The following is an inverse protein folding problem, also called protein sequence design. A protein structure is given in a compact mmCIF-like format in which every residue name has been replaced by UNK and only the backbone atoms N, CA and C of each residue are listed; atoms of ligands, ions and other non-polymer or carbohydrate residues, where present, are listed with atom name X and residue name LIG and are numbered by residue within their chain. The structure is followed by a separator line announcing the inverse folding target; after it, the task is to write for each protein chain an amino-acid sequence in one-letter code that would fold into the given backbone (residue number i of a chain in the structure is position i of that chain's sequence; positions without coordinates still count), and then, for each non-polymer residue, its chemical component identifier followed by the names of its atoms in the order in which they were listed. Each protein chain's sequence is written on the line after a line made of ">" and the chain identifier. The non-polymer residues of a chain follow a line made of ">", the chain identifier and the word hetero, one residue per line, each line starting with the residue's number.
data_IF_345281495984
#
_entry.id   IF_345281495984
#
_cell.length_a   1.000
_cell.length_b   1.000
_cell.length_c   1.000
_cell.angle_alpha   90.00
_cell.angle_beta   90.00
_cell.angle_gamma   90.00
#
_symmetry.space_group_name_H-M   'P 1'
#
loop_
_entity.id
_entity.type
_entity.pdbx_description
1 polymer ?
#
# COMPACT_ATOMS: atom_id res chain seq x y z
N UNK A 1 -4.06 -9.90 6.25
CA UNK A 1 -4.06 -8.55 6.45
C UNK A 1 -5.49 -8.05 6.01
N UNK A 2 -6.13 -7.14 6.94
CA UNK A 2 -7.27 -7.10 6.66
C UNK A 2 -7.66 -5.03 6.25
N UNK A 3 -8.48 -4.95 5.30
CA UNK A 3 -8.77 -3.74 4.75
C UNK A 3 -10.23 -3.36 5.62
N UNK A 4 -10.44 -2.14 6.34
CA UNK A 4 -12.12 -2.04 7.03
C UNK A 4 -11.95 -0.44 6.24
N UNK A 5 -12.99 -0.66 5.33
CA UNK A 5 -13.69 0.70 4.79
C UNK A 5 -15.36 1.50 5.20
N UNK A 6 -15.70 2.59 4.89
CA UNK A 6 -16.94 3.00 5.95
C UNK A 6 -18.06 1.84 5.50
N UNK A 7 -17.99 1.72 4.24
CA UNK A 7 -19.12 0.71 3.64
C UNK A 7 -19.10 -0.97 4.19
N UNK A 8 -17.92 -1.65 4.78
CA UNK A 8 -17.92 -2.35 5.21
C UNK A 8 -18.74 -2.69 6.65
N UNK A 9 -17.86 -1.56 7.54
CA UNK A 9 -18.38 -0.76 8.91
C UNK A 9 -19.98 -0.45 8.85
N UNK A 10 -20.32 0.20 7.81
CA UNK A 10 -22.49 0.28 7.84
C UNK A 10 -22.95 -1.05 7.50
N UNK A 11 -22.17 -2.41 7.29
CA UNK A 11 -23.14 -3.27 6.87
C UNK A 11 -22.97 -4.56 8.33
N UNK A 12 -22.28 -4.25 9.15
CA UNK A 12 -22.22 -4.45 10.21
C UNK A 12 -23.47 -4.20 11.52
N UNK A 13 -23.71 -5.20 12.23
CA UNK A 13 -25.00 -5.14 12.98
C UNK A 13 -24.20 -4.19 14.29
N UNK A 14 -25.45 -3.19 14.71
CA UNK A 14 -25.04 -1.85 15.80
C UNK A 14 -24.46 -2.21 17.02
N UNK A 15 -24.93 -3.05 17.46
CA UNK A 15 -23.89 -3.70 18.67
C UNK A 15 -22.80 -4.29 18.47
N UNK A 16 -22.77 -4.76 17.23
CA UNK A 16 -21.40 -5.34 16.68
C UNK A 16 -20.11 -3.66 16.61
N UNK A 17 -20.41 -2.70 15.90
CA UNK A 17 -19.97 -1.89 15.67
C UNK A 17 -19.37 -1.17 16.64
N UNK A 18 -20.72 -0.91 18.14
CA UNK A 18 -21.03 -0.18 19.53
C UNK A 18 -19.19 -1.15 20.05
N UNK A 19 -19.45 -2.36 19.73
CA UNK A 19 -18.23 -3.10 20.61
C UNK A 19 -16.96 -2.97 19.84
N UNK A 20 -17.07 -2.66 18.85
CA UNK A 20 -15.62 -2.01 17.86
C UNK A 20 -15.50 -0.59 18.28
N UNK A 21 -16.11 0.03 17.95
CA UNK A 21 -15.75 1.79 18.38
C UNK A 21 -15.56 2.06 19.99
N UNK A 22 -15.69 1.29 21.21
CA UNK A 22 -14.84 1.38 22.56
C UNK A 22 -14.09 0.99 22.57
N UNK A 23 -13.57 -0.40 21.70
CA UNK A 23 -12.32 -1.49 22.06
C UNK A 23 -11.24 -1.75 21.45
N UNK A 24 -11.67 -1.30 19.83
CA UNK A 24 -10.56 -1.46 18.77
C UNK A 24 -10.39 -0.45 18.32
N UNK A 25 -11.31 0.56 17.67
CA UNK A 25 -11.33 1.61 16.81
C UNK A 25 -10.57 2.26 16.78
N UNK A 26 -9.97 2.64 18.38
CA UNK A 26 -9.17 4.27 17.98
C UNK A 26 -7.63 3.42 18.28
N UNK A 27 -7.21 2.01 18.88
CA UNK A 27 -6.14 1.45 18.50
C UNK A 27 -5.62 1.07 17.29
N UNK A 28 -6.41 0.97 16.36
CA UNK A 28 -6.84 0.35 14.84
C UNK A 28 -6.11 1.64 14.32
N UNK A 29 -6.95 2.64 14.96
CA UNK A 29 -7.25 3.67 13.82
C UNK A 29 -5.54 4.70 13.65
N UNK A 30 -5.12 4.48 14.83
CA UNK A 30 -3.83 4.99 15.10
C UNK A 30 -2.82 4.24 15.08
N UNK A 31 -2.97 2.94 14.79
CA UNK A 31 -1.98 1.95 14.12
C UNK A 31 -1.49 2.21 12.57
N UNK A 32 -2.95 2.47 12.03
CA UNK A 32 -3.05 2.42 10.36
C UNK A 32 -2.25 4.32 10.17
N UNK A 33 -2.50 5.05 11.19
CA UNK A 33 -1.83 6.53 10.57
C UNK A 33 -0.79 6.51 11.16
N UNK A 34 -0.32 5.67 12.28
CA UNK A 34 1.26 5.60 12.77
C UNK A 34 2.44 4.93 11.34
N UNK A 35 1.51 3.69 10.94
CA UNK A 35 2.15 3.48 9.69
C UNK A 35 2.02 4.32 8.74
N UNK A 36 1.36 4.75 8.36
CA UNK A 36 1.15 5.41 6.89
C UNK A 36 2.38 6.85 7.26
N UNK A 37 2.40 7.67 8.34
CA UNK A 37 2.76 8.73 9.05
C UNK A 37 4.07 8.96 9.45
N UNK A 38 4.64 7.55 9.47
CA UNK A 38 5.85 6.98 9.87
C UNK A 38 6.74 6.88 8.54
N UNK A 39 6.03 6.70 7.14
CA UNK A 39 6.58 6.93 5.68
C UNK A 39 6.92 7.78 5.48
N UNK A 40 8.18 7.79 4.40
CA UNK A 40 8.59 9.24 4.11
C UNK A 40 8.00 9.70 2.61
N UNK A 41 8.37 10.95 2.95
CA UNK A 41 7.34 11.43 1.05
C UNK A 41 7.48 10.65 -0.19
N UNK A 42 8.39 10.08 -0.20
CA UNK A 42 9.03 9.12 -1.73
C UNK A 42 8.35 7.95 -1.44
N UNK A 43 7.95 7.13 -0.16
CA UNK A 43 7.20 5.94 -0.20
C UNK A 43 5.92 6.80 -0.30
N UNK A 44 5.47 7.39 -0.21
CA UNK A 44 3.84 7.81 0.13
C UNK A 44 3.50 8.60 -1.42
N UNK A 45 4.46 9.36 -2.00
CA UNK A 45 4.12 9.48 -3.10
C UNK A 45 4.26 8.07 -4.30
N UNK A 46 4.82 6.70 -4.02
CA UNK A 46 4.44 6.02 -4.60
C UNK A 46 3.29 5.42 -4.15
N UNK A 47 3.03 5.06 -2.89
CA UNK A 47 1.35 5.33 -2.72
C UNK A 47 0.41 5.75 -3.06
N UNK A 48 0.58 7.10 -3.14
CA UNK A 48 -0.43 8.32 -4.32
C UNK A 48 -0.37 7.59 -5.39
N UNK A 49 0.35 7.51 -6.38
CA UNK A 49 0.42 6.85 -7.53
C UNK A 49 0.00 5.66 -7.61
N UNK A 50 -0.29 4.82 -6.81
CA UNK A 50 -1.05 3.56 -7.00
C UNK A 50 -2.51 3.56 -6.52
N UNK A 51 -2.47 4.71 -5.70
CA UNK A 51 -4.22 5.12 -4.87
C UNK A 51 -5.13 5.73 -6.47
N UNK A 52 -4.04 6.30 -7.20
CA UNK A 52 -4.69 7.47 -8.25
C UNK A 52 -4.72 8.67 -7.62
N UNK A 53 -4.14 9.01 -6.50
CA UNK A 53 -4.01 10.44 -5.83
C UNK A 53 -3.25 11.14 -6.49
N UNK A 54 -3.47 12.73 -6.48
CA UNK A 54 -2.63 13.58 -6.98
C UNK A 54 -1.37 13.47 -6.14
N UNK A 55 -0.25 14.38 -6.38
CA UNK A 55 1.44 14.27 -5.30
C UNK A 55 1.13 14.70 -4.35
N UNK A 56 0.24 16.01 -4.57
CA UNK A 56 -0.13 16.91 -2.83
C UNK A 56 -0.68 15.55 -1.80
N UNK A 57 -1.05 14.99 -2.13
CA UNK A 57 -1.58 13.94 -0.56
C UNK A 57 -0.03 13.38 -0.40
N UNK A 58 1.33 13.14 -0.71
CA UNK A 58 2.48 13.02 -0.31
C UNK A 58 2.34 13.42 1.02
N UNK A 59 2.82 14.96 1.09
CA UNK A 59 2.90 15.59 2.10
C UNK A 59 1.98 15.83 3.40
N UNK A 60 0.72 15.16 2.71
CA UNK A 60 -0.75 14.99 4.17
C UNK A 60 -0.11 13.59 5.00
N UNK A 61 -0.65 13.75 6.20
CA UNK A 61 -1.13 12.98 7.27
C UNK A 61 -2.01 12.17 6.80
N UNK A 62 -2.84 11.31 7.20
CA UNK A 62 -3.76 9.89 6.64
C UNK A 62 -4.96 10.68 7.23
N UNK A 63 -5.05 11.00 8.53
CA UNK A 63 -6.15 12.08 9.50
C UNK A 63 -6.75 13.14 8.29
N UNK A 64 -5.76 14.20 7.68
CA UNK A 64 -6.23 15.15 7.36
C UNK A 64 -6.34 14.93 5.71
N UNK A 65 -6.74 13.64 5.37
CA UNK A 65 -7.24 13.31 4.10
C UNK A 65 -8.50 13.11 4.14
N UNK A 66 -9.58 13.64 3.60
CA UNK A 66 -11.35 13.48 3.11
C UNK A 66 -11.11 11.86 3.19
N UNK A 67 -12.58 11.44 3.53
CA UNK A 67 -12.76 9.87 4.24
C UNK A 67 -12.82 9.53 2.51
N UNK A 68 -12.89 10.03 1.29
CA UNK A 68 -12.97 8.77 -0.27
C UNK A 68 -10.98 9.47 -0.46
N UNK A 69 -10.62 10.01 0.06
CA UNK A 69 -9.09 9.73 -0.64
C UNK A 69 -8.66 8.98 0.37
N UNK A 70 -9.07 9.27 1.79
CA UNK A 70 -8.12 7.95 2.84
C UNK A 70 -8.83 6.64 2.96
N UNK A 71 -9.57 6.56 2.03
CA UNK A 71 -9.94 5.08 1.88
C UNK A 71 -9.40 4.36 0.22
N UNK A 72 -9.21 5.51 -0.14
CA UNK A 72 -8.36 5.28 -1.36
C UNK A 72 -6.79 4.72 -1.00
N UNK A 73 -6.58 5.61 -0.57
CA UNK A 73 -5.17 5.47 0.16
C UNK A 73 -4.86 4.06 1.19
N UNK A 74 -6.01 3.67 2.11
CA UNK A 74 -5.81 2.55 2.52
C UNK A 74 -6.01 1.31 1.94
N UNK A 75 -6.89 1.08 0.94
CA UNK A 75 -7.15 0.21 0.15
C UNK A 75 -5.68 -0.08 -0.61
N UNK A 76 -5.16 0.93 -1.31
CA UNK A 76 -3.77 0.85 -2.14
C UNK A 76 -2.71 0.47 -0.84
N UNK A 77 -2.82 1.00 0.29
CA UNK A 77 -1.51 0.48 1.46
C UNK A 77 -2.30 -1.11 1.76
N UNK A 78 -3.11 -1.95 1.74
CA UNK A 78 -3.43 -3.24 2.11
C UNK A 78 -3.33 -3.72 0.76
N UNK A 79 -3.63 -3.55 -0.57
CA UNK A 79 -3.13 -4.20 -1.60
C UNK A 79 -1.56 -4.29 -1.76
N UNK A 80 -1.44 -3.18 -2.03
CA UNK A 80 0.51 -3.11 -1.52
C UNK A 80 1.15 -4.04 -0.58
N UNK A 81 0.21 -3.91 0.28
CA UNK A 81 1.42 -4.73 1.46
C UNK A 81 1.21 -6.41 1.34
N UNK A 82 -0.26 -6.65 0.45
CA UNK A 82 -0.75 -8.07 0.53
C UNK A 82 0.55 -8.31 -0.16
N UNK A 83 0.33 -8.28 -1.22
CA UNK A 83 1.35 -8.30 -2.52
C UNK A 83 3.12 -8.64 -2.35
N UNK A 84 3.75 -7.45 -1.12
CA UNK A 84 4.70 -7.55 -1.24
C UNK A 84 5.11 -8.71 0.12
N UNK A 85 3.72 -8.59 1.11
CA UNK A 85 4.02 -9.82 2.40
C UNK A 85 3.99 -11.20 1.86
N UNK A 86 3.38 -11.63 0.56
CA UNK A 86 3.20 -13.17 0.11
C UNK A 86 4.41 -13.36 -0.66
N UNK A 87 5.22 -12.10 -1.69
CA UNK A 87 6.61 -12.13 -2.49
C UNK A 87 7.47 -12.85 -1.16
N UNK A 88 7.74 -12.50 -0.01
CA UNK A 88 8.58 -12.83 0.79
C UNK A 88 8.65 -14.32 1.38
N UNK A 89 7.53 -14.81 1.29
CA UNK A 89 6.77 -16.37 1.73
C UNK A 89 7.28 -17.30 0.84
N UNK A 90 8.15 -16.96 -0.44
CA UNK A 90 8.49 -18.09 -1.43
C UNK A 90 9.65 -17.29 -1.25
N UNK A 91 10.72 -18.72 -2.11
CA UNK A 91 11.89 -18.38 -2.31
C UNK A 91 12.06 -18.48 -3.74
N UNK A 92 11.33 -17.56 -4.21
CA UNK A 92 11.46 -17.10 -5.90
C UNK A 92 12.57 -16.16 -5.87
N UNK A 93 13.53 -15.85 -6.86
CA UNK A 93 14.49 -15.08 -7.42
C UNK A 93 13.14 -13.09 -7.72
N UNK A 94 14.05 -12.35 -7.62
CA UNK A 94 13.75 -10.89 -7.76
C UNK A 94 12.76 -10.70 -9.48
N UNK A 95 13.32 -11.22 -10.26
CA UNK A 95 12.50 -11.50 -11.73
C UNK A 95 11.34 -12.19 -11.29
N UNK A 96 11.05 -13.45 -10.61
CA UNK A 96 9.95 -14.10 -10.49
C UNK A 96 9.09 -13.37 -9.61
N UNK A 97 9.55 -12.80 -8.92
CA UNK A 97 8.48 -11.57 -8.11
C UNK A 97 8.06 -10.67 -8.70
N UNK A 98 8.98 -10.02 -9.93
CA UNK A 98 8.34 -8.94 -10.52
C UNK A 98 7.10 -9.05 -11.51
N UNK A 99 7.49 -10.42 -11.99
CA UNK A 99 6.48 -11.34 -12.84
C UNK A 99 4.98 -11.74 -12.23
N UNK A 100 5.03 -11.54 -11.13
CA UNK A 100 3.96 -12.41 -10.35
C UNK A 100 2.98 -11.17 -9.76
N UNK A 101 3.34 -10.11 -9.54
CA UNK A 101 3.00 -8.70 -9.94
C UNK A 101 2.06 -8.55 -10.62
N UNK A 102 0.70 -8.03 -9.78
CA UNK A 102 -0.36 -7.35 -10.90
C UNK A 102 0.48 -5.97 -11.48
N UNK A 103 -0.24 -6.23 -12.75
CA UNK A 103 -0.24 -4.57 -13.42
C UNK A 103 -0.06 -3.67 -12.79
N UNK A 104 -1.05 -3.05 -11.99
CA UNK A 104 -1.01 -1.98 -10.98
C UNK A 104 0.46 -1.51 -9.73
N UNK A 105 0.21 -3.13 -9.07
CA UNK A 105 1.71 -3.05 -8.86
C UNK A 105 2.87 -3.26 -9.23
N UNK A 106 3.10 -3.75 -10.18
CA UNK A 106 4.22 -3.58 -11.29
C UNK A 106 4.22 -1.89 -11.59
N UNK A 107 3.51 -1.06 -11.91
CA UNK A 107 3.23 -0.25 -12.44
C UNK A 107 3.70 0.62 -11.28
N UNK A 108 3.56 0.44 -10.04
CA UNK A 108 4.04 1.30 -8.42
C UNK A 108 5.42 1.15 -8.56
N UNK A 109 5.70 -0.19 -8.59
CA UNK A 109 7.09 -1.27 -8.84
C UNK A 109 8.14 0.34 -9.49
N UNK A 110 7.97 0.27 -10.62
CA UNK A 110 8.53 0.88 -11.62
C UNK A 110 8.39 2.32 -11.34
N UNK A 111 7.55 2.85 -10.80
CA UNK A 111 7.32 3.87 -10.44
C UNK A 111 8.38 4.78 -9.17
N UNK A 112 8.11 3.53 -8.63
CA UNK A 112 9.15 3.86 -7.07
C UNK A 112 10.80 3.76 -7.05
N UNK A 113 10.69 2.95 -8.64
CA UNK A 113 12.27 3.00 -8.85
C UNK A 113 12.63 4.14 -10.19
N UNK A 114 11.28 5.13 -10.08
CA UNK A 114 11.61 6.28 -11.10
C UNK A 114 11.97 5.85 -12.45
N UNK A 115 11.58 4.72 -13.01
CA UNK A 115 11.52 3.77 -14.04
C UNK A 115 10.17 5.04 -14.83
N UNK A 116 10.32 5.17 -15.98
CA UNK A 116 9.03 5.33 -17.07
C UNK A 116 8.01 4.54 -18.06
N UNK A 117 7.49 4.70 -18.76
CA UNK A 117 6.97 3.90 -19.47
C UNK A 117 8.07 3.09 -20.19
N UNK A 118 8.95 3.42 -20.72
CA UNK A 118 10.04 2.99 -22.09
C UNK A 118 10.71 1.25 -21.41
N UNK A 119 10.46 1.85 -19.74
CA UNK A 119 11.28 0.75 -18.77
C UNK A 119 10.11 -0.30 -19.07
N UNK A 120 9.00 0.00 -18.47
CA UNK A 120 7.83 -0.64 -18.10
C UNK A 120 7.22 -1.32 -19.15
N UNK A 121 7.04 -0.82 -20.43
CA UNK A 121 6.59 -1.41 -21.70
C UNK A 121 7.36 -3.03 -21.95
N UNK A 122 8.88 -2.89 -21.41
CA UNK A 122 10.07 -3.95 -21.96
C UNK A 122 9.19 -5.41 -20.99
N UNK A 123 9.69 -6.64 -21.50
CA UNK A 123 8.91 -7.62 -20.77
C UNK A 123 9.57 -7.67 -19.71
N UNK A 124 8.86 -8.25 -18.95
CA UNK A 124 9.97 -8.46 -16.96
C UNK A 124 10.94 -9.71 -17.60
N UNK A 125 11.14 -10.04 -18.46
CA UNK A 125 11.92 -11.40 -18.80
C UNK A 125 13.18 -10.69 -19.10
N UNK A 126 13.04 -9.51 -19.61
CA UNK A 126 14.62 -8.40 -19.94
C UNK A 126 15.41 -8.28 -18.82
N UNK A 127 14.68 -8.29 -17.29
CA UNK A 127 15.42 -8.34 -16.26
C UNK A 127 16.84 -9.53 -16.36
N UNK A 128 16.41 -10.54 -16.84
CA UNK A 128 17.77 -11.49 -16.58
C UNK A 128 18.87 -11.16 -18.02
N UNK A 129 18.53 -10.27 -18.19
CA UNK A 129 19.63 -9.35 -19.54
C UNK A 129 20.55 -9.14 -18.60
N UNK A 130 21.99 -9.32 -19.09
CA UNK A 130 23.02 -8.57 -18.24
C UNK A 130 23.07 -7.08 -18.84
N UNK A 131 22.52 -6.93 -19.90
CA UNK A 131 22.69 -5.44 -20.70
C UNK A 131 21.57 -5.02 -20.08
N UNK A 132 20.76 -5.24 -19.28
CA UNK A 132 19.26 -4.28 -18.58
C UNK A 132 20.22 -3.55 -17.75
N UNK A 133 20.37 -2.34 -18.01
CA UNK A 133 20.70 -0.90 -17.41
C UNK A 133 19.91 -0.59 -16.64
N UNK A 134 18.58 -1.19 -16.22
CA UNK A 134 17.67 0.22 -15.14
C UNK A 134 17.28 -1.23 -14.22
N UNK A 135 17.69 -2.61 -14.42
CA UNK A 135 17.45 -3.50 -13.43
C UNK A 135 18.12 -3.56 -12.12
N UNK A 136 19.14 -2.78 -11.63
CA UNK A 136 19.27 -2.64 -10.29
C UNK A 136 18.46 -1.66 -9.49
N UNK A 137 17.90 -0.53 -10.13
CA UNK A 137 17.09 0.24 -10.16
C UNK A 137 16.09 -0.23 -9.51
N UNK A 138 15.48 -1.12 -10.07
CA UNK A 138 14.10 -1.54 -10.03
C UNK A 138 14.49 -2.92 -8.93
N UNK A 139 15.37 -3.61 -8.93
CA UNK A 139 15.63 -4.92 -7.71
C UNK A 139 16.19 -4.03 -6.59
N UNK A 140 16.96 -2.43 -6.34
CA UNK A 140 16.55 -1.72 -5.40
C UNK A 140 15.32 -1.41 -4.56
N UNK A 141 14.68 -0.47 -6.11
CA UNK A 141 13.29 -0.04 -5.23
C UNK A 141 11.94 -1.37 -4.99
N UNK A 142 12.77 -2.83 -5.38
CA UNK A 142 12.01 -3.89 -4.73
C UNK A 142 12.04 -4.36 -3.56
N UNK A 143 13.32 -4.33 -2.99
CA UNK A 143 13.72 -4.39 -1.73
C UNK A 143 13.03 -3.43 -1.11
N UNK A 144 13.09 -1.94 -1.42
CA UNK A 144 12.57 -1.53 -0.43
C UNK A 144 11.00 -1.00 -0.37
N UNK A 145 10.53 -1.50 -1.03
CA UNK A 145 9.22 -1.75 -0.76
C UNK A 145 8.79 -2.65 -0.13
N UNK A 146 9.33 -4.01 -0.12
CA UNK A 146 9.82 -4.88 0.42
C UNK A 146 9.67 -5.08 2.40
N UNK A 147 10.94 -4.17 2.51
CA UNK A 147 11.30 -3.38 3.99
C UNK A 147 10.37 -2.65 4.31
N UNK A 148 9.09 -1.44 3.70
CA UNK A 148 8.48 -1.16 4.15
C UNK A 148 7.20 -2.02 4.52
N UNK A 149 6.82 -2.82 3.67
CA UNK A 149 5.65 -3.50 3.96
C UNK A 149 6.50 -4.27 4.60
N UNK A 150 7.55 -4.92 5.66
CA UNK A 150 7.62 -5.82 6.50
C UNK A 150 7.43 -5.81 7.89
N UNK A 151 6.51 -5.24 8.71
CA UNK A 151 5.60 -5.32 9.10
C UNK A 151 4.58 -4.16 9.67
N UNK A 152 3.31 -4.45 8.39
CA UNK A 152 2.18 -3.68 8.23
C UNK A 152 1.22 -4.07 9.45
N UNK A 153 0.18 -3.12 9.81
CA UNK A 153 -0.58 -3.52 10.99
C UNK A 153 -1.84 -4.94 10.27
N UNK A 154 -2.11 -5.32 11.21
CA UNK A 154 -3.25 -6.79 11.13
C UNK A 154 -4.52 -6.12 10.25
N UNK A 155 -4.53 -5.29 10.75
CA UNK A 155 -5.67 -4.44 10.54
C UNK A 155 -5.13 -2.55 10.01
N UNK A 156 -5.69 -2.64 8.71
CA UNK A 156 -5.87 -1.00 8.54
C UNK A 156 -7.33 -0.35 7.94
N UNK A 157 -7.25 0.39 8.80
CA UNK A 157 -8.52 0.80 8.74
C UNK A 157 -9.10 2.37 8.00
N UNK A 158 -9.39 2.96 7.17
CA UNK A 158 -9.70 4.21 6.44
C UNK A 158 -10.89 4.89 7.73
N UNK A 159 -11.84 4.12 8.47
CA UNK A 159 -12.86 4.98 9.23
C UNK A 159 -12.31 5.09 10.40
N UNK A 160 -12.60 6.61 10.91
CA UNK A 160 -12.06 7.02 11.93
C UNK A 160 -13.25 6.79 13.58
N UNK A 161 -12.48 6.68 14.08
CA UNK A 161 -13.29 6.01 15.78
C UNK A 161 -14.91 6.75 16.04
N UNK A 162 -14.83 7.97 15.54
CA UNK A 162 -16.15 8.60 15.38
C UNK A 162 -17.22 7.74 14.82
N UNK A 163 -16.65 7.55 13.24
CA UNK A 163 -17.86 6.59 12.26
C UNK A 163 -18.47 5.63 12.53
N UNK A 164 -17.80 4.72 13.67
CA UNK A 164 -18.83 3.88 13.44
C UNK A 164 -19.99 3.64 14.62
N UNK A 165 -20.21 5.02 14.93
CA UNK A 165 -21.29 5.15 15.98
C UNK A 165 -22.21 5.63 15.19
N UNK A 166 -22.17 6.42 13.95
CA UNK A 166 -23.05 6.85 12.94
C UNK A 166 -23.55 5.80 11.99
#
# INVERSE_FOLDING_TARGET
>A
MTVVTLELTRKLPAGLRHVIANHLALPRWNETCNFYNCMSERERLSLCFHAQLKQRHSVMKLQEMNDNDRERMVRALGELSAAFAECRKEHIDDVGLVGRLTMSQRKTLFFHAQLTEKEFNQPYWYLNDESCLWREKLFRALRELLSLFKQPPTVLTAVKPEQYIH
#
